data_IF_318229965426
#
_entry.id   IF_318229965426
#
_cell.length_a   1.000
_cell.length_b   1.000
_cell.length_c   1.000
_cell.angle_alpha   90.00
_cell.angle_beta   90.00
_cell.angle_gamma   90.00
#
_symmetry.space_group_name_H-M   'P 1'
#
loop_
_entity.id
_entity.type
_entity.pdbx_description
1 polymer ?
#
# COMPACT_ATOMS: atom_id res chain seq x y z
N UNK A 1 -39.19 42.61 3.03
CA UNK A 1 -39.41 40.44 3.51
C UNK A 1 -37.99 40.14 3.46
N UNK A 2 -37.78 40.00 4.67
CA UNK A 2 -36.12 39.55 5.29
C UNK A 2 -36.30 38.32 5.13
N UNK A 3 -35.04 36.82 4.32
CA UNK A 3 -35.05 36.14 4.08
C UNK A 3 -34.17 35.66 5.08
N UNK A 4 -34.55 35.23 6.57
CA UNK A 4 -33.29 34.44 7.33
C UNK A 4 -33.30 32.95 6.56
N UNK A 5 -31.70 32.79 6.42
CA UNK A 5 -31.23 31.23 6.11
C UNK A 5 -30.37 31.29 7.38
N UNK A 6 -31.14 29.84 8.09
CA UNK A 6 -30.62 29.40 9.52
C UNK A 6 -29.17 28.60 9.07
N UNK A 7 -28.45 28.86 9.51
CA UNK A 7 -27.02 28.52 9.20
C UNK A 7 -27.00 27.64 10.34
N UNK A 8 -27.61 26.00 10.05
CA UNK A 8 -27.20 24.95 11.07
C UNK A 8 -25.65 24.59 11.28
N UNK A 9 -24.72 25.00 12.36
CA UNK A 9 -23.44 24.89 12.76
C UNK A 9 -23.50 23.41 13.11
N UNK A 10 -23.87 22.34 12.96
CA UNK A 10 -23.45 21.25 14.36
C UNK A 10 -22.07 20.92 13.98
N UNK A 11 -21.80 21.35 15.78
CA UNK A 11 -20.68 21.15 16.52
C UNK A 11 -20.50 19.51 16.59
N UNK A 12 -19.82 18.68 16.01
CA UNK A 12 -19.58 17.88 16.60
C UNK A 12 -18.11 17.57 17.16
N UNK A 13 -18.59 17.29 18.46
CA UNK A 13 -16.94 16.91 19.08
C UNK A 13 -16.85 14.66 18.86
N UNK A 14 -15.67 14.81 18.85
CA UNK A 14 -15.42 13.32 18.48
C UNK A 14 -13.93 13.10 19.37
N UNK A 15 -14.21 12.44 21.06
CA UNK A 15 -13.30 11.86 21.61
C UNK A 15 -12.07 10.50 21.20
N UNK A 16 -10.99 10.84 20.80
CA UNK A 16 -10.33 9.77 20.80
C UNK A 16 -9.91 8.96 22.19
N UNK A 17 -10.98 7.85 22.42
CA UNK A 17 -10.19 6.68 23.49
C UNK A 17 -10.12 5.52 22.66
N UNK A 18 -9.38 5.18 22.88
CA UNK A 18 -9.13 3.66 22.24
C UNK A 18 -9.85 2.67 23.15
N UNK A 19 -10.52 1.45 22.26
CA UNK A 19 -10.95 0.54 23.20
C UNK A 19 -10.45 -1.36 22.60
N UNK A 20 -9.78 -1.79 23.35
CA UNK A 20 -9.19 -3.13 22.56
C UNK A 20 -10.16 -3.96 21.97
N UNK A 21 -10.66 -4.79 20.81
CA UNK A 21 -11.48 -5.76 20.87
C UNK A 21 -12.56 -5.88 19.52
N UNK A 22 -12.81 -4.46 19.20
CA UNK A 22 -14.16 -4.15 18.26
C UNK A 22 -13.53 -3.13 17.64
N UNK A 23 -12.77 -3.43 15.84
CA UNK A 23 -12.92 -2.51 15.27
C UNK A 23 -13.07 -2.77 13.62
N UNK A 24 -14.66 -3.48 13.95
CA UNK A 24 -15.46 -3.52 12.66
C UNK A 24 -17.01 -3.02 12.90
N UNK A 25 -17.71 -1.66 12.27
CA UNK A 25 -18.34 -1.27 12.37
C UNK A 25 -18.79 -0.03 11.42
N UNK A 26 -18.01 0.58 11.75
CA UNK A 26 -18.22 2.12 10.61
C UNK A 26 -16.87 2.24 9.73
N UNK A 27 -16.58 2.35 8.68
CA UNK A 27 -15.92 3.05 7.97
C UNK A 27 -16.60 4.32 7.40
N UNK A 28 -15.66 5.26 8.73
CA UNK A 28 -15.54 6.46 8.37
C UNK A 28 -14.31 7.19 7.16
N UNK A 29 -14.50 7.69 6.48
CA UNK A 29 -13.84 8.30 5.89
C UNK A 29 -13.21 9.55 6.31
N UNK A 30 -12.31 9.21 6.34
CA UNK A 30 -11.42 10.91 7.04
C UNK A 30 -11.39 11.79 5.73
N UNK A 31 -12.54 12.63 6.04
CA UNK A 31 -12.38 13.87 5.05
C UNK A 31 -11.07 14.95 5.40
N UNK A 32 -10.52 15.17 4.39
CA UNK A 32 -9.39 16.26 3.94
C UNK A 32 -10.10 16.75 2.44
N UNK A 33 -10.81 17.68 2.42
CA UNK A 33 -10.97 18.43 0.77
C UNK A 33 -12.23 18.96 0.81
N UNK A 34 -12.60 19.89 1.17
CA UNK A 34 -13.66 21.20 1.00
C UNK A 34 -13.47 21.37 -0.94
N UNK A 35 -14.58 20.62 -1.50
CA UNK A 35 -14.77 21.01 -3.26
C UNK A 35 -15.77 19.61 -3.62
N UNK A 36 -17.03 20.48 -4.03
CA UNK A 36 -17.94 20.20 -4.46
C UNK A 36 -18.79 18.54 -4.75
N UNK A 37 -19.73 18.31 -4.30
CA UNK A 37 -20.57 16.65 -4.30
C UNK A 37 -20.08 16.08 -5.30
N UNK A 38 -20.28 16.69 -6.96
CA UNK A 38 -19.87 16.38 -7.85
C UNK A 38 -19.22 15.52 -7.79
N UNK A 39 -17.52 16.23 -7.78
CA UNK A 39 -16.26 15.34 -7.99
C UNK A 39 -16.01 14.17 -6.56
N UNK A 40 -17.60 13.78 -5.65
CA UNK A 40 -17.43 13.36 -5.10
C UNK A 40 -17.84 11.93 -5.78
N UNK A 41 -18.50 12.27 -7.00
CA UNK A 41 -19.17 11.10 -7.70
C UNK A 41 -18.12 9.56 -7.91
N UNK A 42 -16.77 9.60 -8.78
CA UNK A 42 -15.91 8.91 -9.04
C UNK A 42 -14.81 8.25 -7.72
N UNK A 43 -14.67 9.41 -6.74
CA UNK A 43 -14.08 9.70 -6.01
C UNK A 43 -14.87 8.52 -4.62
N UNK A 44 -16.04 9.15 -4.41
CA UNK A 44 -16.78 8.20 -3.49
C UNK A 44 -16.93 6.58 -3.68
N UNK A 45 -17.49 6.18 -5.08
CA UNK A 45 -16.87 4.99 -5.69
C UNK A 45 -15.71 4.05 -5.51
N UNK A 46 -14.38 4.84 -6.10
CA UNK A 46 -13.06 4.86 -5.47
C UNK A 46 -12.50 4.07 -4.06
N UNK A 47 -13.33 5.16 -2.93
CA UNK A 47 -13.29 4.79 -1.58
C UNK A 47 -13.55 3.70 -1.17
N UNK A 48 -15.10 3.54 -1.88
CA UNK A 48 -15.74 2.19 -1.72
C UNK A 48 -15.33 1.04 -2.34
N UNK A 49 -14.70 0.62 -3.23
CA UNK A 49 -13.75 0.11 -3.82
C UNK A 49 -12.65 -0.35 -2.40
N UNK A 50 -11.95 0.58 -2.39
CA UNK A 50 -10.79 0.65 -1.76
C UNK A 50 -11.11 -0.22 -0.19
N UNK A 51 -12.32 0.46 0.63
CA UNK A 51 -12.81 0.07 1.62
C UNK A 51 -13.27 -1.61 1.55
N UNK A 52 -14.02 -1.73 0.45
CA UNK A 52 -14.93 -3.53 0.25
C UNK A 52 -13.36 -4.05 -0.13
N UNK A 53 -12.14 -3.87 -0.42
CA UNK A 53 -11.11 -4.56 -0.73
C UNK A 53 -10.69 -4.65 0.93
N UNK A 54 -10.28 -3.73 1.38
CA UNK A 54 -9.87 -3.71 2.87
C UNK A 54 -10.57 -4.52 3.98
N UNK A 55 -11.87 -4.87 3.94
CA UNK A 55 -12.87 -5.43 4.42
C UNK A 55 -12.96 -7.22 4.35
N UNK A 56 -12.62 -7.59 2.13
CA UNK A 56 -12.27 -8.72 2.38
C UNK A 56 -10.12 -8.85 2.60
N UNK A 57 -9.87 -8.34 2.52
CA UNK A 57 -8.23 -8.78 3.26
C UNK A 57 -8.37 -8.97 4.39
N UNK A 58 -8.95 -8.20 5.17
CA UNK A 58 -9.57 -8.85 6.39
C UNK A 58 -9.71 -9.66 7.24
N UNK A 59 -10.77 -10.67 6.22
CA UNK A 59 -10.89 -12.33 6.14
C UNK A 59 -9.78 -12.96 5.46
N UNK A 60 -9.23 -12.22 4.91
CA UNK A 60 -8.00 -13.21 4.46
C UNK A 60 -6.88 -14.25 5.81
N UNK A 61 -6.81 -15.44 5.43
CA UNK A 61 -5.94 -16.29 6.40
C UNK A 61 -4.42 -15.60 6.77
N UNK A 62 -4.37 -15.74 7.78
CA UNK A 62 -3.47 -15.22 8.49
C UNK A 62 -3.29 -13.37 9.03
N UNK A 63 -4.33 -12.77 8.42
CA UNK A 63 -4.41 -11.64 8.51
C UNK A 63 -4.63 -11.08 9.87
N UNK A 64 -3.75 -10.20 10.58
CA UNK A 64 -4.02 -10.08 11.73
C UNK A 64 -4.72 -8.43 11.70
N UNK A 65 -4.96 -7.41 11.04
CA UNK A 65 -5.05 -6.07 10.91
C UNK A 65 -4.80 -5.25 9.44
N UNK A 66 -6.25 -4.91 9.00
CA UNK A 66 -5.70 -3.95 7.98
C UNK A 66 -5.85 -2.80 8.59
N UNK A 67 -4.92 -1.75 7.73
CA UNK A 67 -4.49 -0.69 7.28
C UNK A 67 -6.25 0.17 6.86
N UNK A 68 -6.28 1.36 7.18
CA UNK A 68 -6.92 2.25 6.09
C UNK A 68 -6.92 2.93 4.81
N UNK A 69 -7.79 2.41 3.79
CA UNK A 69 -7.45 2.89 2.64
C UNK A 69 -7.18 3.96 2.55
N UNK A 70 -5.70 4.67 2.15
CA UNK A 70 -5.67 6.08 2.23
C UNK A 70 -5.68 6.32 0.46
N UNK A 71 -6.58 6.84 0.25
CA UNK A 71 -7.20 7.51 -0.97
C UNK A 71 -6.96 8.70 -1.69
N UNK A 72 -5.78 9.47 -2.26
CA UNK A 72 -5.26 10.38 -2.52
C UNK A 72 -6.37 11.07 -4.08
N UNK A 73 -6.80 12.27 -3.71
CA UNK A 73 -7.48 13.04 -4.61
C UNK A 73 -6.54 13.65 -5.05
N UNK A 74 -6.01 14.01 -6.37
CA UNK A 74 -5.23 15.22 -6.17
C UNK A 74 -6.15 16.57 -7.11
N UNK A 75 -5.88 17.26 -6.11
CA UNK A 75 -6.64 18.42 -6.44
C UNK A 75 -5.40 19.10 -6.66
N UNK A 76 -5.04 20.16 -7.98
CA UNK A 76 -4.82 21.15 -8.80
C UNK A 76 -4.17 20.87 -10.16
N UNK A 77 -4.07 22.26 -10.76
CA UNK A 77 -3.79 22.58 -12.18
C UNK A 77 -2.37 22.08 -12.36
N UNK A 78 -1.95 21.27 -12.09
CA UNK A 78 -0.43 21.07 -12.23
C UNK A 78 -0.21 19.56 -11.86
N UNK A 79 -1.30 18.67 -11.23
CA UNK A 79 -1.00 17.15 -10.81
C UNK A 79 -2.19 16.46 -11.91
N UNK A 80 -1.52 15.78 -13.02
CA UNK A 80 -2.40 14.72 -13.65
C UNK A 80 -2.01 13.42 -13.63
N UNK A 81 -2.55 13.04 -12.54
CA UNK A 81 -2.50 11.43 -12.35
C UNK A 81 -3.75 11.14 -13.18
N UNK A 82 -3.83 10.64 -13.87
CA UNK A 82 -4.98 9.66 -15.19
C UNK A 82 -5.88 8.89 -14.01
N UNK A 83 -5.29 8.63 -13.16
CA UNK A 83 -5.92 7.49 -12.45
C UNK A 83 -5.56 8.00 -10.93
N UNK A 84 -6.73 7.26 -10.08
CA UNK A 84 -6.86 7.88 -8.26
C UNK A 84 -5.76 7.28 -7.63
N UNK A 85 -5.07 6.86 -6.76
CA UNK A 85 -4.54 6.14 -5.96
C UNK A 85 -4.84 5.91 -4.79
N UNK A 86 -5.07 4.69 -4.51
CA UNK A 86 -5.61 4.24 -3.37
C UNK A 86 -4.41 3.23 -3.01
N UNK A 87 -3.85 3.05 -1.34
CA UNK A 87 -3.23 2.55 -0.98
C UNK A 87 -3.97 1.82 0.47
N UNK A 88 -3.32 0.75 0.39
CA UNK A 88 -3.82 -0.24 1.63
C UNK A 88 -2.98 -1.18 2.27
N UNK A 89 -2.47 -1.16 4.04
CA UNK A 89 -1.57 -1.70 4.27
C UNK A 89 -2.48 -2.93 4.97
N UNK A 90 -1.75 -4.01 4.47
CA UNK A 90 -2.23 -5.54 5.28
C UNK A 90 -1.30 -6.01 5.85
N UNK A 91 -1.39 -6.30 7.31
CA UNK A 91 -0.90 -6.95 8.48
C UNK A 91 -0.88 -8.41 8.71
N UNK A 92 0.12 -8.86 8.52
CA UNK A 92 0.08 -10.52 8.36
C UNK A 92 0.79 -10.98 9.48
N UNK A 93 0.66 -11.96 10.08
CA UNK A 93 1.01 -13.05 11.45
C UNK A 93 1.80 -14.06 10.11
N UNK A 94 2.94 -14.40 10.83
CA UNK A 94 3.97 -14.75 9.48
C UNK A 94 3.70 -16.06 9.62
N UNK A 95 3.42 -16.40 11.08
CA UNK A 95 3.64 -18.09 11.88
C UNK A 95 1.76 -18.82 10.78
N UNK A 96 0.54 -17.59 11.05
CA UNK A 96 -0.44 -18.00 10.35
C UNK A 96 -0.43 -17.85 8.81
N UNK A 97 -0.17 -16.62 8.20
CA UNK A 97 -0.16 -16.06 6.60
C UNK A 97 1.03 -17.04 5.84
N UNK A 98 0.56 -17.15 4.93
CA UNK A 98 1.61 -17.55 3.38
C UNK A 98 1.89 -16.61 2.78
N UNK A 99 2.77 -15.85 2.73
CA UNK A 99 3.38 -14.70 1.94
C UNK A 99 2.91 -14.97 0.17
N UNK A 100 3.36 -15.42 -0.15
CA UNK A 100 3.01 -16.04 -1.44
C UNK A 100 1.69 -15.83 -1.73
N UNK A 101 1.02 -16.67 -1.25
CA UNK A 101 -0.63 -16.53 -1.38
C UNK A 101 -1.22 -15.34 -1.07
N UNK A 102 -0.90 -14.59 -0.20
CA UNK A 102 -1.25 -12.94 0.44
C UNK A 102 -0.95 -12.50 -0.82
N UNK A 103 0.48 -12.22 -1.54
CA UNK A 103 0.77 -11.52 -2.65
C UNK A 103 -0.31 -11.83 -3.97
N UNK A 104 -0.41 -12.87 -4.44
CA UNK A 104 -0.62 -12.96 -5.12
C UNK A 104 -2.28 -12.50 -5.22
N UNK A 105 -3.12 -12.74 -4.18
CA UNK A 105 -4.14 -12.12 -3.90
C UNK A 105 -4.25 -11.04 -4.39
N UNK A 106 -3.13 -10.15 -3.47
CA UNK A 106 -3.10 -8.42 -3.33
C UNK A 106 -2.76 -7.98 -5.11
N UNK A 107 -2.17 -8.70 -5.83
CA UNK A 107 -2.29 -8.82 -7.15
C UNK A 107 -2.86 -8.66 -8.01
N UNK A 108 -4.12 -9.64 -7.71
CA UNK A 108 -5.07 -9.53 -8.18
C UNK A 108 -5.99 -9.15 -7.86
N UNK A 109 -6.52 -8.19 -6.24
CA UNK A 109 -6.73 -7.07 -6.26
C UNK A 109 -6.39 -5.73 -7.27
N UNK A 110 -5.33 -5.47 -6.80
CA UNK A 110 -4.86 -4.36 -7.91
C UNK A 110 -4.88 -4.56 -9.04
N UNK A 111 -4.74 -5.66 -9.56
CA UNK A 111 -5.26 -5.72 -11.30
C UNK A 111 -6.66 -5.29 -11.24
N UNK A 112 -7.44 -5.93 -10.47
CA UNK A 112 -9.24 -5.76 -10.62
C UNK A 112 -9.36 -4.36 -10.56
N UNK A 113 -8.81 -3.48 -10.13
CA UNK A 113 -9.04 -2.02 -9.40
C UNK A 113 -8.40 -1.39 -10.04
N UNK A 114 -7.15 -1.88 -11.26
CA UNK A 114 -6.61 -1.16 -12.06
C UNK A 114 -7.61 -1.31 -13.49
N UNK A 115 -8.65 -2.45 -14.08
CA UNK A 115 -9.61 -2.13 -14.57
C UNK A 115 -10.67 -1.49 -14.67
N UNK A 116 -10.65 -0.81 -13.31
CA UNK A 116 -11.53 0.35 -13.05
C UNK A 116 -11.14 1.34 -13.01
N UNK A 117 -9.55 1.65 -13.56
CA UNK A 117 -9.31 2.95 -13.83
C UNK A 117 -8.46 3.52 -12.58
N UNK A 118 -8.52 2.53 -11.00
CA UNK A 118 -8.21 2.92 -10.25
C UNK A 118 -6.54 1.98 -9.97
N UNK A 119 -5.64 2.93 -9.40
CA UNK A 119 -4.37 2.56 -8.74
C UNK A 119 -4.33 1.67 -7.17
N UNK A 120 -4.26 0.40 -7.22
CA UNK A 120 -4.12 0.43 -5.78
C UNK A 120 -3.11 -0.64 -5.33
N UNK A 121 -2.48 0.20 -4.40
CA UNK A 121 -0.87 -0.50 -3.81
C UNK A 121 -1.22 -0.89 -2.22
N UNK A 122 -0.87 -2.12 -2.79
CA UNK A 122 -1.29 -3.18 -1.28
C UNK A 122 0.50 -3.41 -0.99
N UNK A 123 0.36 -3.31 0.50
CA UNK A 123 0.89 -3.22 1.06
C UNK A 123 1.12 -4.56 2.24
N UNK A 124 1.66 -5.59 2.04
CA UNK A 124 2.06 -6.64 3.07
C UNK A 124 3.09 -6.39 3.90
N UNK A 125 2.80 -6.45 5.19
CA UNK A 125 3.64 -6.25 6.10
C UNK A 125 3.41 -7.29 7.07
N UNK A 126 4.79 -7.85 6.98
CA UNK A 126 5.06 -8.83 7.58
C UNK A 126 6.27 -8.76 9.04
N UNK A 127 5.85 -8.75 10.12
CA UNK A 127 7.10 -8.16 11.08
C UNK A 127 7.74 -6.84 11.08
N UNK A 128 8.90 -6.06 10.52
CA UNK A 128 9.13 -4.89 9.86
C UNK A 128 9.10 -4.74 9.01
N UNK A 129 8.85 -5.86 7.68
CA UNK A 129 9.74 -6.24 6.67
C UNK A 129 8.05 -5.60 5.75
N UNK A 130 7.81 -4.94 4.46
CA UNK A 130 7.06 -4.02 3.86
C UNK A 130 7.46 -4.88 2.14
N UNK A 131 6.04 -5.70 1.91
CA UNK A 131 5.93 -5.83 0.48
C UNK A 131 5.05 -5.32 -0.06
N UNK A 132 5.56 -3.94 -1.25
CA UNK A 132 4.48 -3.06 -1.61
C UNK A 132 4.17 -3.91 -3.14
N UNK A 133 3.02 -4.37 -3.32
CA UNK A 133 2.57 -4.91 -4.73
C UNK A 133 1.32 -4.11 -5.75
N UNK A 134 1.53 -3.80 -6.64
CA UNK A 134 0.59 -3.51 -7.60
C UNK A 134 0.62 -3.71 -8.66
N UNK A 135 -0.53 -3.45 -9.72
CA UNK A 135 -1.14 -3.76 -10.99
C UNK A 135 -0.02 -4.52 -12.09
N UNK A 136 1.52 -3.50 -11.54
CA UNK A 136 2.61 -3.81 -12.72
C UNK A 136 3.51 -4.90 -11.98
N UNK A 137 3.35 -5.51 -10.78
CA UNK A 137 4.10 -6.53 -10.16
C UNK A 137 3.98 -8.27 -11.35
N UNK A 138 3.27 -8.52 -11.67
CA UNK A 138 2.66 -9.62 -13.02
C UNK A 138 4.35 -10.28 -13.55
N UNK A 139 5.23 -10.69 -14.19
CA UNK A 139 5.91 -10.85 -14.35
C UNK A 139 6.78 -11.01 -13.13
N UNK A 140 7.17 -10.07 -12.35
CA UNK A 140 8.44 -10.09 -10.73
C UNK A 140 8.03 -10.38 -9.70
N UNK A 141 6.36 -10.74 -9.59
CA UNK A 141 6.15 -11.08 -8.45
C UNK A 141 6.55 -12.27 -7.78
N UNK A 142 6.91 -13.40 -8.40
CA UNK A 142 7.54 -14.39 -7.31
C UNK A 142 8.86 -14.23 -7.05
N UNK A 143 9.89 -12.84 -7.94
CA UNK A 143 11.22 -12.63 -7.62
C UNK A 143 11.02 -11.83 -6.72
N UNK A 144 9.84 -11.04 -6.54
CA UNK A 144 9.62 -9.92 -5.11
C UNK A 144 9.32 -10.68 -3.91
N UNK A 145 8.29 -12.17 -4.22
CA UNK A 145 8.52 -12.65 -2.78
C UNK A 145 9.81 -13.66 -1.96
N UNK A 146 10.69 -14.28 -3.54
CA UNK A 146 11.54 -14.64 -2.82
C UNK A 146 12.64 -13.74 -2.00
N UNK A 147 12.50 -12.15 -2.51
CA UNK A 147 13.89 -11.50 -2.17
C UNK A 147 13.30 -11.27 -0.83
N UNK A 148 11.69 -11.27 -0.82
CA UNK A 148 11.16 -10.37 0.85
C UNK A 148 11.68 -11.69 1.72
N UNK A 149 11.23 -12.61 1.56
CA UNK A 149 11.49 -14.15 2.33
C UNK A 149 13.36 -13.78 3.01
N UNK A 150 14.30 -14.17 1.64
CA UNK A 150 15.28 -14.00 2.00
C UNK A 150 15.79 -12.48 2.87
N UNK A 151 14.99 -11.48 2.83
CA UNK A 151 15.30 -10.77 3.29
C UNK A 151 14.89 -10.47 5.11
N UNK A 152 13.27 -11.43 4.95
CA UNK A 152 12.77 -11.64 6.49
C UNK A 152 13.64 -12.79 6.91
N UNK A 153 14.46 -14.14 6.46
CA UNK A 153 14.85 -14.89 7.07
C UNK A 153 16.51 -14.53 7.23
N UNK A 154 16.84 -13.22 7.15
CA UNK A 154 17.95 -12.54 7.24
C UNK A 154 18.28 -11.70 8.53
N UNK A 155 18.93 -12.50 9.97
CA UNK A 155 19.14 -11.77 10.94
C UNK A 155 19.84 -10.41 11.08
N UNK A 156 20.41 -9.99 9.91
CA UNK A 156 21.64 -8.92 9.68
C UNK A 156 20.19 -7.72 9.60
N UNK A 157 18.95 -8.07 8.89
CA UNK A 157 18.26 -7.16 8.52
C UNK A 157 17.39 -6.97 9.39
N UNK A 158 17.38 -5.51 9.39
CA UNK A 158 16.33 -4.57 10.61
C UNK A 158 15.19 -4.22 9.55
N UNK A 159 14.74 -3.89 9.06
CA UNK A 159 13.74 -3.95 8.06
C UNK A 159 14.13 -3.94 6.83
N UNK A 160 12.78 -3.78 5.56
CA UNK A 160 13.09 -3.80 4.52
C UNK A 160 11.56 -3.85 3.83
N UNK A 161 11.87 -3.17 2.16
CA UNK A 161 10.73 -2.87 1.77
C UNK A 161 10.83 -2.84 0.39
N UNK A 162 10.32 -4.50 -0.14
CA UNK A 162 10.27 -4.82 -1.48
C UNK A 162 8.81 -4.02 -1.92
N UNK A 163 9.20 -3.30 -3.45
CA UNK A 163 8.00 -2.70 -4.10
C UNK A 163 8.48 -2.76 -5.50
N UNK A 164 7.34 -3.67 -6.03
CA UNK A 164 6.51 -3.66 -7.39
C UNK A 164 5.81 -2.60 -7.45
N UNK A 165 6.26 -1.10 -8.42
CA UNK A 165 5.47 -0.39 -8.59
C UNK A 165 6.04 0.34 -9.85
N UNK A 166 4.45 1.11 -10.12
CA UNK A 166 5.24 1.86 -11.60
C UNK A 166 5.68 3.15 -11.04
N UNK A 167 6.47 3.64 -11.68
CA UNK A 167 7.13 5.11 -11.62
C UNK A 167 6.13 5.83 -13.24
N UNK A 168 5.07 6.69 -12.97
CA UNK A 168 4.52 7.22 -14.06
C UNK A 168 2.94 7.28 -13.59
N UNK A 169 2.48 8.19 -14.64
CA UNK A 169 0.98 8.52 -14.48
C UNK A 169 0.74 7.57 -15.43
N UNK A 170 0.79 6.78 -16.03
CA UNK A 170 0.29 5.94 -17.18
C UNK A 170 0.33 4.42 -17.24
N UNK A 171 -0.10 3.55 -17.26
CA UNK A 171 -0.25 2.21 -16.98
C UNK A 171 1.06 1.36 -17.97
N UNK A 172 2.00 1.30 -17.30
CA UNK A 172 3.36 0.19 -18.25
C UNK A 172 4.31 1.40 -18.94
N UNK A 173 4.27 2.74 -18.15
CA UNK A 173 5.07 4.08 -18.58
C UNK A 173 6.36 3.43 -17.67
N UNK A 174 6.60 3.06 -16.84
CA UNK A 174 8.06 2.10 -16.36
C UNK A 174 7.64 1.19 -14.95
N UNK A 175 7.79 -0.02 -15.13
CA UNK A 175 7.37 -0.98 -14.25
C UNK A 175 8.95 -0.87 -13.31
N UNK A 176 9.10 -0.64 -11.97
CA UNK A 176 10.34 -0.37 -11.36
C UNK A 176 10.06 -1.51 -10.14
N UNK A 177 11.02 -2.15 -9.98
CA UNK A 177 11.43 -2.87 -8.88
C UNK A 177 12.75 -2.50 -8.22
N UNK A 178 12.18 -2.26 -7.10
CA UNK A 178 12.85 -1.55 -5.57
C UNK A 178 13.01 -2.47 -4.29
N UNK A 179 13.93 -2.35 -3.60
CA UNK A 179 14.23 -2.77 -2.84
C UNK A 179 15.24 -1.76 -1.53
N UNK A 180 14.75 -1.54 -0.51
CA UNK A 180 15.09 -0.83 0.29
C UNK A 180 15.65 -1.45 1.35
N UNK A 181 16.60 -1.93 2.17
CA UNK A 181 16.89 -2.39 3.35
C UNK A 181 17.71 -1.48 4.36
N UNK A 182 17.53 -1.44 5.67
CA UNK A 182 17.92 -1.36 6.66
C UNK A 182 18.53 -2.58 7.47
N UNK A 183 19.63 -2.27 7.84
CA UNK A 183 20.65 -3.39 8.41
C UNK A 183 20.42 -3.17 9.55
N UNK A 184 20.56 -4.30 10.82
CA UNK A 184 20.73 -3.92 12.22
C UNK A 184 22.14 -3.61 12.47
N UNK A 185 23.22 -3.48 12.26
CA UNK A 185 24.08 -3.20 12.29
C UNK A 185 25.26 -2.35 10.73
N UNK A 186 25.68 -1.21 11.60
CA UNK A 186 26.80 -0.85 10.02
C UNK A 186 27.22 -1.54 9.26
N UNK A 187 28.61 -2.55 10.01
CA UNK A 187 28.76 -3.17 9.53
C UNK A 187 28.04 -4.43 8.45
N UNK A 188 26.88 -5.00 8.82
CA UNK A 188 26.23 -5.83 8.22
C UNK A 188 25.92 -5.25 6.53
N UNK A 189 25.91 -3.72 6.22
CA UNK A 189 25.21 -3.43 4.85
C UNK A 189 25.73 -3.32 3.60
N UNK A 190 27.30 -3.64 4.13
CA UNK A 190 28.15 -4.23 2.50
C UNK A 190 27.42 -5.61 2.48
N UNK A 191 27.94 -7.04 2.71
CA UNK A 191 27.45 -8.02 2.75
C UNK A 191 25.83 -8.36 2.41
N UNK A 192 24.77 -7.43 3.22
CA UNK A 192 23.56 -8.01 2.64
C UNK A 192 23.10 -7.20 1.25
N UNK A 193 23.84 -5.93 0.95
CA UNK A 193 23.98 -5.55 -0.03
C UNK A 193 24.38 -6.44 -1.53
N UNK A 194 25.31 -6.66 -1.29
CA UNK A 194 25.78 -8.34 -1.90
C UNK A 194 25.00 -9.31 -2.06
N UNK A 195 24.42 -10.03 -1.00
CA UNK A 195 23.61 -11.08 -1.15
C UNK A 195 22.13 -10.45 -2.10
N UNK A 196 21.78 -9.45 -1.14
CA UNK A 196 20.51 -9.08 -2.13
C UNK A 196 20.02 -8.08 -3.24
N UNK A 197 21.01 -7.41 -3.43
CA UNK A 197 20.88 -6.72 -4.63
C UNK A 197 21.52 -7.29 -5.83
N UNK A 198 21.72 -8.91 -5.27
CA UNK A 198 22.08 -9.64 -6.80
C UNK A 198 20.67 -10.49 -7.51
N UNK A 199 19.93 -10.02 -6.55
CA UNK A 199 18.59 -10.36 -6.77
C UNK A 199 17.92 -9.81 -7.24
N UNK A 200 17.77 -8.65 -7.36
CA UNK A 200 17.00 -7.59 -7.54
C UNK A 200 17.94 -7.33 -9.23
N UNK A 201 18.85 -7.67 -9.23
CA UNK A 201 19.16 -7.38 -10.62
C UNK A 201 18.53 -8.50 -11.95
N UNK A 202 17.98 -9.74 -11.38
CA UNK A 202 17.72 -10.58 -12.27
C UNK A 202 16.02 -10.34 -12.75
N UNK A 203 15.22 -8.96 -12.11
CA UNK A 203 14.21 -8.69 -12.51
C UNK A 203 14.11 -8.52 -13.52
N UNK A 204 12.82 -8.64 -14.36
CA UNK A 204 12.60 -8.16 -15.77
C UNK A 204 11.98 -6.45 -15.71
N UNK A 205 12.21 -6.00 -14.61
CA UNK A 205 11.40 -4.28 -14.67
C UNK A 205 12.40 -3.33 -15.81
N UNK A 206 11.70 -2.51 -15.96
CA UNK A 206 12.50 -1.53 -16.97
C UNK A 206 13.59 -0.81 -15.89
N UNK A 207 13.50 -0.81 -14.93
CA UNK A 207 13.92 0.26 -13.86
C UNK A 207 14.21 -0.97 -12.64
N UNK A 208 15.57 -1.15 -12.02
CA UNK A 208 15.97 -2.09 -10.94
C UNK A 208 17.08 -1.13 -10.24
N UNK A 209 15.84 -0.99 -8.51
CA UNK A 209 16.73 0.32 -7.54
C UNK A 209 17.00 -0.82 -6.52
N UNK A 210 18.65 -0.99 -5.66
CA UNK A 210 18.64 -1.58 -4.55
C UNK A 210 19.17 -0.88 -4.12
N UNK A 211 19.15 -0.20 -2.37
CA UNK A 211 19.88 0.31 -1.67
C UNK A 211 19.65 -0.23 -0.37
N UNK A 212 20.69 -0.29 -0.16
CA UNK A 212 20.90 -0.87 1.75
C UNK A 212 21.80 0.02 2.70
N UNK A 213 21.19 0.53 3.53
CA UNK A 213 21.86 0.77 4.40
C UNK A 213 22.15 0.84 6.00
N UNK A 214 22.59 1.37 6.65
CA UNK A 214 22.83 0.82 8.53
C UNK A 214 21.09 1.13 9.16
N UNK A 215 21.77 0.76 10.12
CA UNK A 215 20.51 1.23 11.06
C UNK A 215 19.98 2.52 11.42
N UNK A 216 18.41 2.65 11.53
CA UNK A 216 18.14 4.19 11.55
C UNK A 216 18.47 5.31 12.73
#
# INVERSE_FOLDING_TARGET
>A
MLLVVALTVVVIRVSEHQRPGFFYDQVWARVQGVRDLRDWGEAYQNRRLAADFARDAAAWPGVVRVGWPDVQVVDGDTAKLERQLASVTVVVDPDEGRVDDLAARALAQSTAAAELGLRLDVTLLVDDLELVLTDTAGPDLDLAVDVFEVARDDDRVGSATVSLAAYGETPGDMDMFYLLIRTRQEEDARPVRQDLCLLVAAADAKERRCSVGGPR
#
